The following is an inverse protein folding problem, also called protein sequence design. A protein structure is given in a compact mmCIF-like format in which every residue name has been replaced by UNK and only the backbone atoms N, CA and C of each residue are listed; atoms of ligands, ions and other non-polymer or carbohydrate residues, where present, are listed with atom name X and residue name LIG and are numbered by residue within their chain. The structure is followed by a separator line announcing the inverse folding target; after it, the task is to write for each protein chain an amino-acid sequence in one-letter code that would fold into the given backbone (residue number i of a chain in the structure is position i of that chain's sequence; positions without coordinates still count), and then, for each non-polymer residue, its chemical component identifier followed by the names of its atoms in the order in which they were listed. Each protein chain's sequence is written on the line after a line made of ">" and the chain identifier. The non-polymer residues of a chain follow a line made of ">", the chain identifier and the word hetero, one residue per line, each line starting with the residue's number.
data_IF_796924276329
#
_entry.id   IF_796924276329
#
_cell.length_a   1.000
_cell.length_b   1.000
_cell.length_c   1.000
_cell.angle_alpha   90.00
_cell.angle_beta   90.00
_cell.angle_gamma   90.00
#
_symmetry.space_group_name_H-M   'P 1'
#
loop_
_entity.id
_entity.type
_entity.pdbx_description
1 polymer ?
#
# COMPACT_ATOMS: atom_id res chain seq x y z
N UNK A 1 -16.87 -24.32 -30.59
CA UNK A 1 -15.17 -24.21 -29.72
C UNK A 1 -15.22 -22.80 -29.39
N UNK A 2 -15.72 -22.32 -28.30
CA UNK A 2 -15.12 -20.71 -28.01
C UNK A 2 -14.38 -20.85 -27.02
N UNK A 3 -12.95 -20.33 -27.06
CA UNK A 3 -12.28 -19.95 -26.24
C UNK A 3 -11.92 -19.18 -25.70
N UNK A 4 -12.38 -19.37 -24.36
CA UNK A 4 -12.87 -18.10 -22.85
C UNK A 4 -11.20 -17.48 -22.97
N UNK A 5 -11.56 -16.13 -23.33
CA UNK A 5 -10.83 -15.04 -22.63
C UNK A 5 -10.60 -15.60 -21.33
N UNK A 6 -9.45 -15.55 -20.44
CA UNK A 6 -9.14 -15.56 -19.43
C UNK A 6 -8.44 -14.19 -19.13
N UNK A 7 -9.43 -13.63 -18.25
CA UNK A 7 -9.14 -12.40 -17.64
C UNK A 7 -7.71 -12.58 -16.99
N UNK A 8 -6.23 -12.57 -17.33
CA UNK A 8 -5.36 -12.44 -16.28
C UNK A 8 -4.98 -11.13 -16.25
N UNK A 9 -5.45 -11.14 -14.86
CA UNK A 9 -5.62 -9.83 -13.91
C UNK A 9 -5.97 -8.93 -13.12
N UNK A 10 -6.87 -9.85 -12.35
CA UNK A 10 -8.04 -9.17 -11.46
C UNK A 10 -8.48 -9.68 -9.79
N UNK A 11 -7.52 -10.89 -9.94
CA UNK A 11 -7.67 -11.89 -8.27
C UNK A 11 -6.21 -12.09 -7.39
N UNK A 12 -5.59 -11.15 -7.31
CA UNK A 12 -4.68 -11.36 -5.99
C UNK A 12 -4.13 -9.89 -5.87
N UNK A 13 -5.54 -9.39 -5.16
CA UNK A 13 -5.26 -8.29 -4.00
C UNK A 13 -6.52 -8.26 -2.98
N UNK A 14 -7.19 -9.18 -3.12
CA UNK A 14 -8.73 -8.80 -2.37
C UNK A 14 -8.70 -8.69 -0.88
N UNK A 15 -8.26 -9.31 -0.13
CA UNK A 15 -8.34 -9.39 1.90
C UNK A 15 -7.22 -8.65 2.16
N UNK A 16 -6.18 -8.75 2.48
CA UNK A 16 -5.10 -7.93 3.46
C UNK A 16 -5.36 -6.69 2.98
N UNK A 17 -4.79 -6.09 1.46
CA UNK A 17 -4.48 -5.11 1.02
C UNK A 17 -6.28 -4.07 1.22
N UNK A 18 -7.16 -4.58 1.26
CA UNK A 18 -8.36 -3.84 1.67
C UNK A 18 -8.67 -3.81 3.41
N UNK A 19 -8.10 -4.84 3.55
CA UNK A 19 -8.51 -4.37 5.46
C UNK A 19 -7.51 -3.45 5.43
N UNK A 20 -6.52 -3.18 5.26
CA UNK A 20 -5.43 -2.54 5.89
C UNK A 20 -6.41 -0.42 5.18
N UNK A 21 -6.61 -1.23 3.70
CA UNK A 21 -7.33 0.21 3.55
C UNK A 21 -8.57 0.45 4.60
N UNK A 22 -9.68 -0.03 4.68
CA UNK A 22 -10.43 -0.47 5.99
C UNK A 22 -9.90 0.43 7.53
N UNK A 23 -9.12 -0.11 7.78
CA UNK A 23 -8.12 0.19 8.99
C UNK A 23 -7.67 1.79 8.76
N UNK A 24 -7.25 1.78 7.91
CA UNK A 24 -6.54 3.91 7.31
C UNK A 24 -7.56 3.94 7.75
N UNK A 25 -8.74 4.05 6.95
CA UNK A 25 -10.11 5.19 7.13
C UNK A 25 -10.72 4.91 8.55
N UNK A 26 -10.88 4.05 8.97
CA UNK A 26 -11.36 4.25 10.59
C UNK A 26 -9.93 4.51 11.66
N UNK A 27 -8.62 4.91 11.00
CA UNK A 27 -7.69 5.78 12.13
C UNK A 27 -8.07 7.10 11.81
N UNK A 28 -8.21 7.73 10.09
CA UNK A 28 -8.67 8.78 9.78
C UNK A 28 -9.86 9.70 10.93
N UNK A 29 -11.57 8.39 10.48
CA UNK A 29 -12.09 8.92 11.54
C UNK A 29 -11.76 8.81 12.80
N UNK A 30 -11.35 8.14 13.74
CA UNK A 30 -10.85 8.28 14.63
C UNK A 30 -9.65 9.42 14.80
N UNK A 31 -9.51 10.15 14.70
CA UNK A 31 -8.04 11.07 14.36
C UNK A 31 -7.18 10.54 14.36
N UNK A 32 -6.65 8.93 14.20
CA UNK A 32 -5.40 8.65 14.71
C UNK A 32 -3.91 8.90 13.89
N UNK A 33 -4.10 8.87 12.68
CA UNK A 33 -3.45 9.05 11.43
C UNK A 33 -4.30 9.33 9.91
N UNK A 34 -3.13 9.67 9.39
CA UNK A 34 -3.94 9.88 8.05
C UNK A 34 -2.83 9.04 7.12
N UNK A 35 -3.10 7.65 6.61
CA UNK A 35 -2.54 7.30 5.94
C UNK A 35 -3.10 6.41 4.54
N UNK A 36 -2.29 7.13 3.01
CA UNK A 36 -3.17 6.21 2.24
C UNK A 36 -2.33 5.58 1.26
N UNK A 37 -2.81 4.92 0.46
CA UNK A 37 -2.41 4.11 -0.82
C UNK A 37 -2.16 5.10 -2.13
N UNK A 38 -0.61 5.00 -2.09
CA UNK A 38 0.08 5.60 -3.56
C UNK A 38 -0.59 5.15 -4.89
N UNK A 39 -0.86 5.74 -5.41
CA UNK A 39 -1.57 5.61 -6.98
C UNK A 39 -0.44 5.03 -7.93
N UNK A 40 -0.44 4.08 -8.75
CA UNK A 40 0.13 3.25 -9.34
C UNK A 40 1.36 4.46 -10.50
N UNK A 41 2.18 4.68 -10.65
CA UNK A 41 2.87 5.55 -10.76
C UNK A 41 3.30 5.29 -12.74
N UNK A 42 3.04 6.14 -13.58
CA UNK A 42 2.75 6.08 -15.29
C UNK A 42 2.55 6.80 -15.99
N UNK A 43 2.52 6.75 -17.21
CA UNK A 43 2.26 7.90 -18.05
C UNK A 43 1.07 7.13 -19.08
N UNK A 44 -0.30 8.33 -19.24
CA UNK A 44 -1.20 7.87 -20.47
C UNK A 44 -0.02 8.52 -21.69
N UNK A 45 0.05 7.29 -22.57
CA UNK A 45 0.87 7.79 -23.96
C UNK A 45 -0.74 7.77 -24.95
N UNK A 46 -0.62 8.87 -25.74
CA UNK A 46 -1.39 8.80 -27.28
C UNK A 46 -0.67 8.16 -28.19
N UNK A 47 -1.52 7.24 -29.21
CA UNK A 47 -0.82 6.66 -30.29
C UNK A 47 -0.48 7.53 -31.46
N UNK A 48 0.59 7.23 -32.03
CA UNK A 48 0.72 7.77 -33.08
C UNK A 48 -0.06 8.72 -34.40
N UNK A 49 -1.26 8.35 -34.48
CA UNK A 49 -2.14 8.98 -35.18
C UNK A 49 -3.32 9.54 -34.67
N UNK A 50 -3.25 10.04 -33.11
CA UNK A 50 -4.28 10.60 -33.01
C UNK A 50 -3.92 12.08 -32.54
N UNK A 51 -4.34 13.26 -32.96
CA UNK A 51 -4.15 14.36 -32.69
C UNK A 51 -4.06 14.78 -31.09
N UNK A 52 -3.24 14.99 -30.39
CA UNK A 52 -3.23 15.89 -28.60
C UNK A 52 -4.15 16.82 -29.19
N UNK A 53 -5.58 16.73 -28.97
CA UNK A 53 -6.61 17.48 -28.37
C UNK A 53 -6.18 17.72 -26.78
N UNK A 54 -5.93 18.91 -26.33
CA UNK A 54 -5.61 19.31 -24.57
C UNK A 54 -6.13 18.84 -23.95
N UNK A 55 -6.27 19.58 -23.27
CA UNK A 55 -7.15 19.38 -21.73
C UNK A 55 -8.87 19.41 -21.71
N UNK A 56 -8.84 18.92 -23.05
CA UNK A 56 -10.66 19.27 -23.18
C UNK A 56 -10.99 17.55 -23.12
N UNK A 57 -11.59 17.78 -22.10
CA UNK A 57 -12.76 16.65 -22.36
C UNK A 57 -13.48 16.47 -23.38
N UNK A 58 -12.91 15.50 -24.45
CA UNK A 58 -13.96 15.49 -25.64
C UNK A 58 -15.12 15.65 -25.07
N UNK A 59 -16.45 16.19 -25.46
CA UNK A 59 -17.65 16.30 -25.29
C UNK A 59 -17.97 14.40 -25.62
N UNK A 60 -18.84 14.40 -24.49
CA UNK A 60 -19.43 13.02 -24.40
C UNK A 60 -20.06 12.95 -25.27
N UNK A 61 -20.56 12.31 -26.50
CA UNK A 61 -21.38 12.58 -27.65
C UNK A 61 -22.82 12.07 -27.30
N UNK A 62 -23.14 11.21 -25.87
CA UNK A 62 -23.85 10.79 -24.79
C UNK A 62 -24.76 12.77 -24.29
N UNK A 63 -23.83 12.87 -23.82
CA UNK A 63 -24.45 14.54 -23.18
C UNK A 63 -23.85 15.40 -24.14
N UNK A 64 -24.00 15.33 -25.50
CA UNK A 64 -23.55 16.58 -26.22
C UNK A 64 -25.05 17.22 -26.60
N UNK A 65 -26.27 17.16 -26.45
CA UNK A 65 -28.03 17.38 -26.29
C UNK A 65 -27.80 18.42 -24.85
N UNK A 66 -26.95 18.20 -23.90
CA UNK A 66 -27.01 18.77 -22.61
C UNK A 66 -27.17 20.21 -22.63
N UNK A 67 -27.90 21.44 -22.52
CA UNK A 67 -27.62 22.69 -22.21
C UNK A 67 -27.22 23.41 -20.98
N UNK A 68 -26.64 24.11 -20.82
CA UNK A 68 -26.09 25.11 -19.40
C UNK A 68 -27.49 25.32 -18.45
N UNK A 69 -27.44 24.05 -17.77
CA UNK A 69 -28.48 24.77 -17.02
C UNK A 69 -29.69 23.59 -17.34
N UNK A 70 -29.46 22.64 -17.62
CA UNK A 70 -30.22 21.20 -17.78
C UNK A 70 -29.71 20.29 -16.11
N UNK A 71 -30.58 19.58 -15.96
CA UNK A 71 -30.68 19.10 -14.27
C UNK A 71 -31.03 17.61 -14.89
N UNK A 72 -29.64 16.80 -14.36
CA UNK A 72 -30.12 15.16 -14.53
C UNK A 72 -29.51 14.44 -13.02
N UNK A 73 -30.53 13.80 -12.93
CA UNK A 73 -29.95 12.39 -11.54
C UNK A 73 -28.67 11.77 -11.99
N UNK A 74 -28.06 11.49 -10.74
CA UNK A 74 -26.07 11.37 -11.29
C UNK A 74 -26.43 10.23 -11.59
N UNK A 75 -27.21 9.17 -11.42
CA UNK A 75 -27.73 7.46 -11.59
C UNK A 75 -27.60 7.74 -13.40
N UNK A 76 -28.01 8.56 -13.81
CA UNK A 76 -28.61 8.53 -15.38
C UNK A 76 -27.40 9.16 -15.78
N UNK A 77 -26.61 10.08 -15.48
CA UNK A 77 -25.25 10.68 -15.97
C UNK A 77 -24.09 9.61 -15.56
N UNK A 78 -23.98 9.12 -15.00
CA UNK A 78 -23.08 7.32 -14.16
C UNK A 78 -23.07 6.48 -15.48
N UNK A 79 -24.64 6.41 -15.78
CA UNK A 79 -25.12 5.29 -17.60
C UNK A 79 -24.63 5.50 -18.56
N UNK A 80 -24.50 7.21 -18.86
CA UNK A 80 -24.35 7.55 -20.12
C UNK A 80 -22.71 7.57 -20.42
N UNK A 81 -21.93 7.84 -19.08
CA UNK A 81 -20.55 7.89 -18.85
C UNK A 81 -19.97 6.26 -18.91
N UNK A 82 -20.63 5.31 -18.52
CA UNK A 82 -20.32 3.41 -18.82
C UNK A 82 -20.15 3.77 -20.16
N UNK A 83 -21.22 3.90 -20.39
CA UNK A 83 -21.71 3.46 -22.05
C UNK A 83 -20.56 3.70 -23.08
N UNK A 84 -20.08 5.06 -22.86
CA UNK A 84 -18.79 5.69 -23.67
C UNK A 84 -17.66 4.91 -23.31
N UNK A 85 -17.22 4.22 -22.23
CA UNK A 85 -15.90 3.80 -22.00
C UNK A 85 -15.39 3.07 -23.45
N UNK A 86 -16.11 2.61 -24.56
CA UNK A 86 -15.25 2.43 -25.71
C UNK A 86 -14.35 3.35 -26.68
N UNK A 87 -13.39 3.82 -25.85
CA UNK A 87 -12.16 4.42 -27.11
C UNK A 87 -11.36 5.58 -26.50
N UNK A 88 -11.11 5.87 -25.29
CA UNK A 88 -10.28 6.30 -24.56
C UNK A 88 -8.69 5.94 -24.99
N UNK A 89 -8.34 6.89 -26.09
CA UNK A 89 -7.51 6.62 -26.99
C UNK A 89 -5.66 6.42 -26.29
N UNK A 90 -5.76 6.98 -24.96
CA UNK A 90 -4.35 6.93 -24.01
C UNK A 90 -4.31 5.49 -23.57
N UNK A 91 -3.37 4.89 -23.96
CA UNK A 91 -2.77 3.92 -23.32
C UNK A 91 -2.04 4.16 -21.58
N UNK A 92 -2.34 3.94 -20.42
CA UNK A 92 -1.92 4.00 -19.28
C UNK A 92 -0.32 2.72 -19.53
N UNK A 93 0.60 3.55 -19.59
CA UNK A 93 1.84 2.69 -19.12
C UNK A 93 2.44 2.84 -17.73
N UNK A 94 2.64 1.77 -17.56
CA UNK A 94 3.23 1.93 -15.87
C UNK A 94 4.52 1.99 -15.59
N UNK A 95 5.33 2.77 -14.79
CA UNK A 95 6.15 3.18 -14.47
C UNK A 95 6.62 2.24 -13.18
N UNK A 96 8.07 1.97 -13.26
CA UNK A 96 8.60 0.77 -11.61
C UNK A 96 8.63 1.89 -10.50
N UNK A 97 7.48 1.15 -9.59
CA UNK A 97 7.26 1.57 -8.17
C UNK A 97 8.80 2.09 -7.72
N UNK A 98 9.54 3.11 -7.04
CA UNK A 98 10.39 3.34 -6.31
C UNK A 98 10.15 3.95 -5.07
N UNK A 99 9.02 3.81 -4.41
CA UNK A 99 8.46 4.00 -3.34
C UNK A 99 7.82 2.89 -2.63
N UNK A 100 7.28 2.95 -1.54
CA UNK A 100 6.48 2.06 -0.78
C UNK A 100 5.29 2.27 -1.28
N UNK A 101 4.39 1.40 -0.99
CA UNK A 101 2.62 1.69 -1.15
C UNK A 101 2.01 2.70 -0.29
N UNK A 102 2.24 2.68 1.22
CA UNK A 102 1.63 3.39 2.07
C UNK A 102 2.45 4.26 2.83
N UNK A 103 1.50 6.03 2.38
CA UNK A 103 2.22 6.58 3.54
C UNK A 103 1.29 8.18 3.83
N UNK A 104 2.01 8.50 5.46
CA UNK A 104 0.85 9.22 5.83
C UNK A 104 1.87 10.09 6.88
N UNK A 105 0.93 10.37 7.84
CA UNK A 105 1.25 10.76 8.94
C UNK A 105 0.35 10.15 10.20
N UNK A 106 1.16 10.45 11.56
CA UNK A 106 0.30 10.10 12.82
C UNK A 106 0.28 11.32 13.59
N UNK A 107 -1.24 11.23 14.02
CA UNK A 107 -1.17 12.11 15.10
C UNK A 107 -1.50 11.91 16.40
N UNK A 108 -0.71 12.85 17.26
CA UNK A 108 -1.17 14.37 17.15
C UNK A 108 0.90 14.42 17.07
N UNK A 109 1.49 14.14 17.00
CA UNK A 109 2.96 14.16 16.52
C UNK A 109 2.90 14.36 15.37
N UNK A 110 2.09 14.29 13.99
CA UNK A 110 2.92 14.73 12.83
C UNK A 110 3.96 13.72 12.50
N UNK A 111 4.13 13.15 13.24
CA UNK A 111 5.53 11.96 12.59
C UNK A 111 4.98 10.97 11.06
N UNK A 112 5.49 10.80 10.57
CA UNK A 112 5.77 10.49 9.30
C UNK A 112 6.09 8.97 9.13
N UNK A 113 5.07 8.18 8.38
CA UNK A 113 4.85 6.87 8.55
C UNK A 113 4.39 6.32 6.68
N UNK A 114 5.57 5.70 6.75
CA UNK A 114 5.81 5.03 5.22
C UNK A 114 5.94 3.51 5.19
N UNK A 115 5.14 2.14 4.42
CA UNK A 115 5.36 0.95 4.72
C UNK A 115 5.02 0.61 3.36
N UNK A 116 5.24 -1.03 3.30
CA UNK A 116 4.58 -1.69 2.11
C UNK A 116 3.98 -2.77 2.81
N UNK A 117 3.20 -3.23 2.13
CA UNK A 117 2.39 -4.38 2.14
C UNK A 117 2.54 -6.04 1.80
N UNK A 118 3.01 -6.46 2.68
CA UNK A 118 3.64 -8.12 1.55
C UNK A 118 2.62 -9.17 2.61
N UNK A 119 2.39 -10.22 2.05
CA UNK A 119 1.96 -11.60 2.04
C UNK A 119 3.15 -12.95 1.92
N UNK A 120 3.01 -13.34 2.73
CA UNK A 120 3.60 -14.70 2.44
C UNK A 120 3.06 -16.04 3.20
N UNK A 121 3.20 -17.16 2.50
CA UNK A 121 2.81 -18.23 2.79
C UNK A 121 3.86 -19.10 3.42
N UNK A 122 4.88 -18.91 3.36
CA UNK A 122 6.05 -19.48 3.96
C UNK A 122 6.43 -19.35 5.02
N UNK A 123 7.12 -19.73 6.25
CA UNK A 123 7.87 -19.14 7.52
C UNK A 123 8.61 -18.20 7.72
N UNK A 124 8.68 -17.61 6.33
CA UNK A 124 9.84 -16.34 6.29
C UNK A 124 9.05 -15.42 5.82
N UNK A 125 9.46 -14.40 5.69
CA UNK A 125 10.09 -13.00 4.64
C UNK A 125 10.97 -12.89 3.86
N UNK A 126 10.98 -13.77 2.63
CA UNK A 126 12.62 -13.50 1.81
C UNK A 126 12.32 -12.29 1.05
N UNK A 127 14.21 -11.88 1.28
CA UNK A 127 14.48 -10.95 0.69
C UNK A 127 14.05 -10.10 -0.74
N UNK A 128 13.84 -11.33 -1.88
CA UNK A 128 13.71 -11.52 -3.31
C UNK A 128 12.22 -10.50 -3.24
N UNK A 129 11.11 -10.70 -2.27
CA UNK A 129 9.99 -10.07 -1.89
C UNK A 129 10.14 -8.50 -1.57
N UNK A 130 11.15 -8.37 -1.04
CA UNK A 130 11.45 -6.89 -0.73
C UNK A 130 12.22 -5.80 -1.71
N UNK A 131 11.82 -5.33 -2.76
CA UNK A 131 12.71 -4.96 -4.07
C UNK A 131 13.65 -3.72 -3.64
N UNK A 132 15.22 -3.80 -3.91
CA UNK A 132 16.14 -2.74 -2.68
C UNK A 132 15.27 -1.17 -2.90
N UNK A 133 14.98 -0.64 -3.82
CA UNK A 133 14.44 0.67 -3.99
C UNK A 133 13.48 0.93 -2.97
N UNK A 134 12.46 0.02 -2.23
CA UNK A 134 11.67 0.17 -1.24
C UNK A 134 12.42 0.14 -0.08
N UNK A 135 13.42 -0.64 0.09
CA UNK A 135 14.26 -0.94 0.87
C UNK A 135 15.11 0.46 1.22
N UNK A 136 15.69 0.91 0.48
CA UNK A 136 16.36 2.53 0.24
C UNK A 136 15.95 3.40 0.78
N UNK A 137 14.18 3.22 0.29
CA UNK A 137 13.52 4.51 0.80
C UNK A 137 12.99 4.60 2.18
N UNK A 138 12.66 3.12 2.63
CA UNK A 138 12.25 3.44 3.84
C UNK A 138 13.75 3.79 4.82
N UNK A 139 14.45 2.82 4.38
CA UNK A 139 15.76 3.33 5.42
C UNK A 139 15.95 4.92 5.20
N UNK A 140 16.07 5.97 4.54
CA UNK A 140 16.18 7.14 4.44
C UNK A 140 15.50 7.75 5.01
N UNK A 141 13.52 7.40 4.84
CA UNK A 141 12.56 7.67 5.73
C UNK A 141 12.97 7.86 7.43
N UNK A 142 13.55 6.42 8.09
CA UNK A 142 13.82 6.01 9.14
C UNK A 142 14.89 7.20 8.99
N UNK A 143 16.21 7.45 8.85
CA UNK A 143 16.70 8.12 8.96
C UNK A 143 16.61 9.78 9.29
N UNK A 144 15.29 10.04 9.02
CA UNK A 144 15.03 11.27 9.26
C UNK A 144 13.52 11.24 10.30
N UNK A 145 13.94 10.07 11.05
CA UNK A 145 12.84 9.80 12.28
C UNK A 145 11.42 9.24 12.15
N UNK A 146 11.14 8.81 10.61
CA UNK A 146 9.55 8.35 10.46
C UNK A 146 9.62 6.88 10.57
N UNK A 147 8.28 6.63 11.10
CA UNK A 147 8.40 4.93 11.00
C UNK A 147 7.69 4.57 9.83
N UNK A 148 9.17 3.68 9.48
CA UNK A 148 9.66 2.58 8.06
C UNK A 148 9.52 1.36 8.31
N UNK A 149 9.20 0.84 7.00
CA UNK A 149 9.17 -0.63 7.35
C UNK A 149 8.04 -1.16 6.51
N UNK A 150 7.99 -2.68 6.91
CA UNK A 150 6.62 -3.71 6.24
C UNK A 150 5.65 -3.87 7.17
N UNK A 151 4.58 -3.99 6.31
CA UNK A 151 2.90 -4.87 7.00
C UNK A 151 3.19 -6.29 6.33
N UNK A 152 3.38 -6.85 7.28
CA UNK A 152 3.61 -8.79 6.66
C UNK A 152 2.44 -9.36 7.32
N UNK A 153 1.95 -10.39 6.41
CA UNK A 153 0.83 -11.05 6.70
C UNK A 153 1.60 -12.70 6.45
N UNK A 154 1.81 -13.40 7.22
CA UNK A 154 1.77 -14.68 7.29
C UNK A 154 0.84 -15.85 7.08
N UNK A 155 0.49 -15.55 5.99
CA UNK A 155 -1.14 -16.27 5.82
C UNK A 155 -1.55 -17.43 6.34
N UNK A 156 -0.64 -18.37 6.14
CA UNK A 156 -0.45 -19.96 6.42
C UNK A 156 -0.96 -19.28 8.10
N UNK A 157 -0.16 -18.91 8.76
CA UNK A 157 -0.79 -18.72 10.38
C UNK A 157 -1.40 -17.87 10.88
N UNK A 158 -2.55 -17.01 9.77
CA UNK A 158 -3.27 -15.91 10.39
C UNK A 158 -2.40 -14.93 10.57
N UNK A 159 -1.34 -14.24 11.00
CA UNK A 159 -1.00 -13.50 11.45
C UNK A 159 -0.37 -12.45 11.13
N UNK A 160 -0.29 -11.19 11.72
CA UNK A 160 0.17 -9.74 10.84
C UNK A 160 1.57 -9.35 12.00
N UNK A 161 2.50 -8.72 11.31
CA UNK A 161 3.23 -8.25 12.18
C UNK A 161 4.13 -6.99 11.14
N UNK A 162 3.73 -5.71 11.87
CA UNK A 162 4.89 -4.75 11.67
C UNK A 162 6.49 -5.47 11.96
N UNK A 163 7.13 -5.15 10.31
CA UNK A 163 8.69 -5.29 10.10
C UNK A 163 9.36 -4.39 10.24
N UNK A 164 9.57 -3.36 10.92
CA UNK A 164 10.24 -2.42 11.03
C UNK A 164 11.97 -2.24 10.09
N UNK A 165 12.32 -1.40 9.13
CA UNK A 165 13.18 -1.47 8.31
C UNK A 165 14.80 -1.54 9.13
N UNK A 166 15.12 -1.42 10.36
CA UNK A 166 16.24 -1.85 10.88
C UNK A 166 16.42 -3.02 11.13
N UNK A 167 14.88 -4.06 11.18
CA UNK A 167 14.99 -5.30 11.21
C UNK A 167 15.46 -5.96 9.84
N UNK A 168 15.24 -5.70 8.74
CA UNK A 168 15.34 -6.02 7.25
C UNK A 168 17.03 -5.36 7.28
N UNK A 169 17.71 -4.41 7.66
CA UNK A 169 18.60 -3.63 8.06
C UNK A 169 19.81 -4.79 8.72
N UNK A 170 19.42 -4.83 10.04
CA UNK A 170 19.96 -5.90 11.05
C UNK A 170 20.39 -7.17 9.79
N UNK A 171 19.42 -8.25 9.42
CA UNK A 171 19.37 -9.40 8.81
C UNK A 171 20.45 -9.37 7.42
N UNK A 172 20.21 -8.05 6.83
CA UNK A 172 20.50 -8.10 5.69
C UNK A 172 22.41 -7.51 5.97
N UNK A 173 22.74 -7.26 7.01
CA UNK A 173 23.86 -6.86 7.70
C UNK A 173 24.63 -8.50 8.02
N UNK A 174 23.80 -8.91 9.09
CA UNK A 174 24.52 -10.26 9.66
C UNK A 174 24.87 -11.35 8.05
N UNK A 175 24.57 -10.71 7.17
CA UNK A 175 25.35 -11.94 5.65
C UNK A 175 24.88 -13.53 5.75
N UNK A 176 24.11 -14.27 6.66
CA UNK A 176 24.03 -14.99 6.73
C UNK A 176 22.41 -15.91 6.29
N UNK A 177 21.61 -14.93 6.42
CA UNK A 177 20.23 -15.20 6.08
C UNK A 177 19.40 -14.47 4.93
N UNK A 178 18.94 -14.81 3.69
CA UNK A 178 17.96 -14.10 2.88
C UNK A 178 16.87 -14.06 3.11
N UNK A 179 16.57 -13.93 4.80
CA UNK A 179 14.94 -13.97 5.16
C UNK A 179 15.13 -13.94 6.34
N UNK A 180 13.95 -13.06 6.61
CA UNK A 180 13.11 -13.02 8.07
C UNK A 180 12.43 -14.09 8.78
N UNK A 181 12.97 -14.61 9.21
CA UNK A 181 12.05 -16.00 9.95
C UNK A 181 10.65 -15.44 10.65
N UNK A 182 9.47 -16.47 10.56
CA UNK A 182 8.29 -15.93 11.49
C UNK A 182 8.55 -15.80 13.05
N UNK A 183 9.57 -16.96 13.46
CA UNK A 183 10.01 -17.42 14.60
C UNK A 183 10.69 -15.91 15.27
N UNK A 184 11.38 -15.24 14.47
CA UNK A 184 11.98 -14.02 15.31
C UNK A 184 10.92 -13.00 15.18
N UNK A 185 10.07 -13.04 14.08
CA UNK A 185 8.82 -11.81 14.38
C UNK A 185 7.98 -12.00 15.48
N UNK A 186 7.57 -13.45 15.83
CA UNK A 186 6.59 -13.84 17.06
C UNK A 186 7.25 -13.63 18.30
N UNK A 187 9.13 -13.70 18.36
CA UNK A 187 9.38 -13.62 19.67
C UNK A 187 9.93 -11.68 19.77
N UNK A 188 10.28 -11.47 18.96
CA UNK A 188 10.67 -10.18 19.19
C UNK A 188 9.67 -9.04 18.38
N UNK A 189 8.73 -9.18 17.87
CA UNK A 189 7.31 -7.85 17.54
C UNK A 189 6.18 -8.39 18.09
N UNK A 190 5.84 -7.03 18.60
CA UNK A 190 4.19 -7.17 18.84
C UNK A 190 3.71 -7.96 17.98
N UNK A 191 2.51 -8.92 17.85
CA UNK A 191 2.05 -8.93 16.86
C UNK A 191 0.43 -7.98 16.82
N UNK A 192 0.52 -7.51 15.56
CA UNK A 192 -1.13 -6.59 15.13
C UNK A 192 -2.31 -7.51 15.51
N UNK A 193 -2.49 -6.82 16.40
CA UNK A 193 -3.96 -7.39 16.84
C UNK A 193 -5.55 -6.09 16.10
N UNK A 194 -6.69 -6.94 16.24
CA UNK A 194 -7.75 -6.58 16.11
C UNK A 194 -7.76 -5.40 17.17
N UNK A 195 -8.61 -3.80 16.19
CA UNK A 195 -8.12 -2.88 16.94
C UNK A 195 -9.96 -2.69 17.68
N UNK A 196 -10.24 -1.55 18.24
CA UNK A 196 -11.88 -0.97 18.07
C UNK A 196 -12.33 -0.79 17.10
N UNK A 197 -14.01 -1.07 17.16
CA UNK A 197 -14.61 -0.58 15.85
C UNK A 197 -14.36 -1.23 14.68
N UNK A 198 -14.26 -0.44 14.05
CA UNK A 198 -13.31 -0.51 12.26
C UNK A 198 -12.26 -1.20 11.85
N UNK A 199 -11.48 -0.55 13.28
CA UNK A 199 -9.44 -0.85 13.01
C UNK A 199 -9.63 -2.38 12.89
N UNK A 200 -10.03 -3.29 11.62
CA UNK A 200 -9.81 -4.64 11.55
C UNK A 200 -8.11 -4.76 11.85
N UNK A 201 -6.71 -4.22 11.30
CA UNK A 201 -5.53 -4.71 12.03
C UNK A 201 -4.77 -3.42 12.53
N UNK A 202 -4.96 -3.32 14.00
CA UNK A 202 -3.96 -2.21 14.82
C UNK A 202 -2.98 -1.81 15.14
N UNK A 203 -2.22 -2.10 13.44
CA UNK A 203 -0.88 -1.92 13.50
C UNK A 203 -0.02 -0.74 14.27
N UNK A 204 -0.85 0.70 14.13
CA UNK A 204 -0.11 1.55 15.16
C UNK A 204 0.05 1.21 16.43
N UNK A 205 -0.66 0.41 17.39
CA UNK A 205 -0.75 0.22 18.71
C UNK A 205 0.62 -0.79 18.52
N UNK A 206 0.30 -1.78 17.99
CA UNK A 206 2.00 -3.02 17.87
C UNK A 206 2.81 -2.51 17.82
N UNK A 207 3.04 -0.99 16.62
CA UNK A 207 4.08 -0.29 16.39
C UNK A 207 4.77 0.18 17.72
N UNK A 208 3.53 1.25 18.46
CA UNK A 208 3.77 1.51 20.01
C UNK A 208 4.22 0.76 20.77
N UNK A 209 3.68 -0.45 20.95
CA UNK A 209 4.24 -1.84 21.58
C UNK A 209 5.76 -2.02 21.24
N UNK A 210 6.14 -1.94 20.41
CA UNK A 210 7.37 -2.21 19.94
C UNK A 210 7.91 -1.39 20.00
N UNK A 211 8.25 0.04 20.25
CA UNK A 211 8.85 0.61 20.33
C UNK A 211 9.12 0.94 21.52
N UNK A 212 8.00 1.09 22.91
CA UNK A 212 8.05 0.96 24.07
C UNK A 212 9.22 -0.27 24.62
N UNK A 213 9.11 -1.04 23.50
CA UNK A 213 10.43 -2.37 24.07
C UNK A 213 11.79 -1.89 23.55
N UNK A 214 11.97 -1.75 22.27
CA UNK A 214 13.07 -1.68 21.55
C UNK A 214 13.55 -0.11 21.52
N UNK A 215 12.73 1.05 21.52
CA UNK A 215 12.79 2.06 21.10
C UNK A 215 12.41 3.10 19.64
N UNK A 216 12.37 3.92 19.55
CA UNK A 216 11.81 4.48 18.81
C UNK A 216 12.64 4.50 17.37
N UNK A 217 13.75 4.13 17.57
CA UNK A 217 15.18 3.91 16.86
C UNK A 217 15.44 2.18 16.42
N UNK A 218 14.66 1.66 17.46
CA UNK A 218 14.69 0.12 17.44
C UNK A 218 16.29 -0.61 18.03
N UNK A 219 16.91 0.51 18.54
CA UNK A 219 18.47 0.04 18.89
C UNK A 219 18.28 -1.15 20.20
N UNK A 220 17.53 -1.42 21.04
CA UNK A 220 17.55 -2.55 21.76
C UNK A 220 16.98 -3.32 20.68
N UNK A 221 17.27 -3.88 19.45
CA UNK A 221 16.96 -5.10 18.21
C UNK A 221 18.83 -5.73 19.11
N UNK A 222 19.84 -4.96 18.78
CA UNK A 222 21.35 -5.24 18.57
C UNK A 222 21.32 -5.50 19.78
N UNK A 223 21.26 -5.61 21.43
CA UNK A 223 21.18 -5.99 22.25
C UNK A 223 21.27 -7.47 22.88
N UNK A 224 19.90 -7.93 21.88
CA UNK A 224 19.07 -9.05 22.23
C UNK A 224 19.40 -9.88 20.66
N UNK A 225 20.25 -9.63 20.11
CA UNK A 225 21.20 -10.76 19.38
C UNK A 225 22.04 -11.28 19.52
N UNK A 226 23.06 -11.36 20.73
CA UNK A 226 23.67 -12.26 21.29
C UNK A 226 23.08 -13.17 22.27
#
# INVERSE_FOLDING_TARGET
>A
MTRGRQQRGAERGSGFQEAINRTNEAYEQLGRACITRKAIPGKYVVPKNIRRQGLIVPPSPSLAHLKTGDTMPSSSLRQSLASEQEGYPRAFVPESRGEPDYGGVIAPTGRGIFYDAKTTKRDSLDFDNLHPHQVTFLERMADCGAISGFLVEFATRQLVFFVPIQVVALFRRARQRKSIPYHFCAERLARVQPGRGLVIYDYLSAIEAQERTLGADYRGLTQLAT
#
